data_IF_568289703251
#
_entry.id   IF_568289703251
#
_cell.length_a   1.000
_cell.length_b   1.000
_cell.length_c   1.000
_cell.angle_alpha   90.00
_cell.angle_beta   90.00
_cell.angle_gamma   90.00
#
_symmetry.space_group_name_H-M   'P 1'
#
loop_
_entity.id
_entity.type
_entity.pdbx_description
1 polymer ?
#
# COMPACT_ATOMS: atom_id res chain seq x y z
N UNK A 1 -15.05 -12.94 7.84
CA UNK A 1 -15.46 -11.82 8.88
C UNK A 1 -15.93 -10.81 7.76
N UNK A 2 -16.65 -9.96 8.12
CA UNK A 2 -16.74 -8.62 7.26
C UNK A 2 -15.86 -7.53 7.93
N UNK A 3 -14.95 -6.96 6.80
CA UNK A 3 -13.99 -5.92 6.98
C UNK A 3 -13.96 -4.72 6.41
N UNK A 4 -14.48 -3.70 6.59
CA UNK A 4 -14.35 -2.27 5.98
C UNK A 4 -13.46 -1.54 6.06
N UNK A 5 -12.32 -1.28 5.02
CA UNK A 5 -11.29 -0.51 4.90
C UNK A 5 -11.41 1.04 4.58
N UNK A 6 -11.39 2.41 5.19
CA UNK A 6 -11.75 3.45 4.67
C UNK A 6 -10.65 4.26 4.10
N UNK A 7 -10.47 4.32 2.91
CA UNK A 7 -9.34 5.03 1.79
C UNK A 7 -8.40 4.10 1.39
N UNK A 8 -8.57 4.42 0.10
CA UNK A 8 -8.09 4.06 -1.02
C UNK A 8 -5.98 3.85 -1.42
N UNK A 9 -5.23 4.80 -0.39
CA UNK A 9 -4.48 4.83 -0.46
C UNK A 9 -3.38 3.70 -0.30
N UNK A 10 -2.32 3.78 -0.97
CA UNK A 10 -1.80 2.30 -0.31
C UNK A 10 -1.51 1.69 0.50
N UNK A 11 -1.67 2.39 1.73
CA UNK A 11 -2.03 1.29 3.45
C UNK A 11 -2.66 1.02 3.02
N UNK A 12 -4.06 1.47 3.04
CA UNK A 12 -5.75 1.17 2.60
C UNK A 12 -5.43 -0.43 1.64
N UNK A 13 -4.80 0.17 0.68
CA UNK A 13 -5.00 -1.36 -0.87
C UNK A 13 -4.62 -2.51 0.05
N UNK A 14 -3.05 -2.22 0.53
CA UNK A 14 -2.18 -3.34 1.46
C UNK A 14 -2.94 -3.45 2.47
N UNK A 15 -4.12 -2.88 3.18
CA UNK A 15 -4.51 -3.19 4.46
C UNK A 15 -5.91 -3.81 3.80
N UNK A 16 -6.64 -4.02 2.88
CA UNK A 16 -7.60 -5.04 2.11
C UNK A 16 -7.04 -6.08 1.44
N UNK A 17 -6.26 -5.77 1.09
CA UNK A 17 -4.83 -7.44 0.37
C UNK A 17 -4.97 -7.85 1.71
N UNK A 18 -4.27 -7.98 2.47
CA UNK A 18 -3.90 -8.48 3.58
C UNK A 18 -5.19 -9.06 4.39
N UNK A 19 -6.34 -8.13 4.77
CA UNK A 19 -7.02 -8.90 4.91
C UNK A 19 -8.25 -9.75 4.15
N UNK A 20 -8.23 -9.83 3.07
CA UNK A 20 -8.66 -10.50 1.82
C UNK A 20 -7.72 -12.33 1.84
N UNK A 21 -6.95 -11.84 2.19
CA UNK A 21 -5.79 -13.06 1.88
C UNK A 21 -5.98 -13.88 3.28
N UNK A 22 -6.71 -13.78 4.51
CA UNK A 22 -6.95 -14.33 5.44
C UNK A 22 -8.38 -14.47 5.36
N UNK A 23 -8.88 -14.72 4.54
CA UNK A 23 -10.36 -15.17 4.59
C UNK A 23 -11.46 -14.11 4.82
N UNK A 24 -11.03 -12.99 5.11
CA UNK A 24 -12.40 -12.11 5.37
C UNK A 24 -12.68 -11.48 3.92
N UNK A 25 -14.13 -11.28 3.80
CA UNK A 25 -14.76 -10.35 2.65
C UNK A 25 -14.57 -9.28 3.35
N UNK A 26 -13.65 -8.49 2.03
CA UNK A 26 -13.39 -6.59 2.43
C UNK A 26 -14.29 -5.83 1.87
N UNK A 27 -14.68 -4.83 2.02
CA UNK A 27 -14.93 -3.47 0.99
C UNK A 27 -13.85 -2.56 1.47
N UNK A 28 -13.62 -1.99 0.64
CA UNK A 28 -12.16 -0.73 0.34
C UNK A 28 -13.06 0.18 -0.30
N UNK A 29 -13.40 1.44 0.61
CA UNK A 29 -14.05 2.31 0.58
C UNK A 29 -13.02 3.78 0.06
N UNK A 30 -13.18 4.43 -1.41
CA UNK A 30 -12.27 5.66 -1.57
C UNK A 30 -13.16 6.65 -1.83
N UNK A 31 -13.06 7.81 -1.12
CA UNK A 31 -13.89 9.53 -1.62
C UNK A 31 -13.38 9.22 -2.98
N UNK A 32 -12.01 9.62 -3.84
CA UNK A 32 -11.85 9.72 -5.05
C UNK A 32 -12.69 8.99 -5.84
N UNK A 33 -12.44 9.45 -7.29
CA UNK A 33 -12.57 8.25 -8.59
C UNK A 33 -11.55 7.36 -8.57
N UNK A 34 -10.16 7.58 -7.89
CA UNK A 34 -9.33 6.43 -8.14
C UNK A 34 -8.62 6.53 -7.26
N UNK A 35 -8.17 5.29 -6.94
CA UNK A 35 -7.18 4.61 -5.98
C UNK A 35 -5.97 5.18 -6.08
N UNK A 36 -4.99 5.42 -5.22
CA UNK A 36 -3.82 5.34 -5.09
C UNK A 36 -3.38 7.15 -5.85
N UNK A 37 -3.83 8.00 -5.66
CA UNK A 37 -3.63 9.45 -6.18
C UNK A 37 -2.60 10.22 -5.49
N UNK A 38 -2.13 9.78 -3.77
CA UNK A 38 -1.17 10.45 -3.54
C UNK A 38 0.24 9.34 -4.51
N UNK A 39 0.04 8.11 -4.39
CA UNK A 39 1.20 7.38 -4.89
C UNK A 39 1.51 7.99 -6.30
N UNK A 40 0.32 8.09 -6.96
CA UNK A 40 0.54 7.98 -8.34
C UNK A 40 1.73 9.58 -8.50
N UNK A 41 1.63 10.73 -7.76
CA UNK A 41 2.11 11.76 -7.85
C UNK A 41 3.56 11.49 -7.21
N UNK A 42 4.21 10.51 -6.46
CA UNK A 42 5.32 10.09 -5.37
C UNK A 42 6.68 10.25 -6.68
N UNK A 43 7.77 10.57 -5.83
CA UNK A 43 8.59 10.44 -7.48
C UNK A 43 8.73 11.27 -8.17
N UNK A 44 7.63 11.99 -8.59
CA UNK A 44 7.67 13.14 -9.77
C UNK A 44 7.40 11.81 -11.12
N UNK A 45 5.92 11.37 -10.35
CA UNK A 45 5.43 10.38 -11.44
C UNK A 45 5.36 9.16 -11.44
N UNK A 46 6.55 8.79 -10.79
CA UNK A 46 7.57 7.47 -10.71
C UNK A 46 7.73 6.48 -9.91
N UNK A 47 7.00 6.84 -8.62
CA UNK A 47 6.51 6.38 -7.43
C UNK A 47 7.62 5.85 -6.62
N UNK A 48 8.62 6.32 -5.80
CA UNK A 48 9.94 6.21 -4.81
C UNK A 48 8.85 5.15 -3.95
N UNK A 49 8.89 4.09 -4.20
CA UNK A 49 8.50 2.45 -2.99
C UNK A 49 9.02 2.29 -2.12
N UNK A 50 9.98 2.43 -1.66
CA UNK A 50 11.00 2.06 -0.56
C UNK A 50 12.03 2.12 -0.87
N UNK A 51 12.77 2.04 0.16
CA UNK A 51 14.13 2.16 0.86
C UNK A 51 14.71 0.60 0.49
N UNK A 52 15.94 0.46 0.11
CA UNK A 52 16.62 -0.92 0.04
C UNK A 52 17.52 -0.55 1.71
N UNK A 53 17.67 -0.05 2.10
CA UNK A 53 18.00 -0.20 3.59
C UNK A 53 18.22 -1.27 4.14
N UNK A 54 18.88 -1.69 4.96
CA UNK A 54 18.07 -2.51 5.80
C UNK A 54 17.66 -2.08 6.96
N UNK A 55 16.74 -3.17 8.30
CA UNK A 55 15.61 -2.33 8.75
C UNK A 55 16.15 -1.68 10.01
N UNK A 56 17.44 -1.58 10.90
CA UNK A 56 18.02 -1.14 11.33
C UNK A 56 18.05 0.64 11.04
N UNK A 57 19.20 0.26 10.25
CA UNK A 57 19.17 1.78 8.87
C UNK A 57 17.87 2.54 8.48
N UNK A 58 16.72 1.96 7.92
CA UNK A 58 15.64 2.05 7.58
C UNK A 58 14.89 2.90 9.22
N UNK A 59 14.35 1.92 9.94
CA UNK A 59 14.09 3.10 11.24
C UNK A 59 15.03 4.02 11.55
N UNK A 60 16.16 4.36 11.72
CA UNK A 60 17.22 5.29 12.02
C UNK A 60 17.22 6.55 11.02
N UNK A 61 16.94 6.80 10.01
CA UNK A 61 16.75 7.28 8.67
C UNK A 61 15.01 7.65 8.50
N UNK A 62 14.17 6.76 9.49
CA UNK A 62 12.89 7.42 9.44
C UNK A 62 12.70 8.70 10.40
N UNK A 63 12.44 10.00 9.62
CA UNK A 63 11.97 11.34 10.46
C UNK A 63 11.35 11.36 11.60
N UNK A 64 11.43 11.85 12.72
CA UNK A 64 10.73 11.81 13.67
C UNK A 64 10.82 10.67 14.52
N UNK A 65 9.64 9.95 15.14
CA UNK A 65 9.97 8.93 16.22
C UNK A 65 9.70 7.65 15.55
N UNK A 66 11.19 7.18 14.69
CA UNK A 66 10.84 5.89 13.70
C UNK A 66 10.92 4.68 14.70
N UNK A 67 11.33 4.29 15.98
CA UNK A 67 11.06 2.92 16.59
C UNK A 67 9.78 3.29 16.88
N UNK A 68 8.39 3.90 17.05
CA UNK A 68 7.12 3.65 16.81
C UNK A 68 6.89 2.82 15.48
N UNK A 69 7.73 2.99 14.38
CA UNK A 69 7.13 1.65 13.40
C UNK A 69 7.89 0.77 13.29
N UNK A 70 8.61 -0.03 15.08
CA UNK A 70 9.85 -0.82 14.75
C UNK A 70 8.52 -2.10 14.64
N UNK A 71 7.72 -2.35 15.51
CA UNK A 71 6.52 -3.67 15.46
C UNK A 71 6.45 -4.23 13.61
N UNK A 72 5.51 -2.48 13.21
CA UNK A 72 4.87 -2.47 11.99
C UNK A 72 5.90 -3.09 10.76
N UNK A 73 7.36 -3.06 11.03
CA UNK A 73 8.40 -2.98 10.28
C UNK A 73 8.53 -4.41 9.92
N UNK A 74 8.89 -5.04 11.33
CA UNK A 74 8.79 -6.64 11.47
C UNK A 74 8.17 -7.37 11.16
N UNK A 75 6.51 -6.96 11.02
CA UNK A 75 5.63 -7.57 10.20
C UNK A 75 5.55 -7.22 8.57
N UNK A 76 5.96 -6.38 7.93
CA UNK A 76 6.33 -5.95 6.80
C UNK A 76 7.41 -5.10 6.57
N UNK A 77 8.09 -5.85 5.78
CA UNK A 77 9.51 -4.72 5.38
C UNK A 77 9.07 -4.31 3.96
N UNK A 78 10.19 -3.58 3.47
CA UNK A 78 10.60 -3.22 2.56
C UNK A 78 11.11 -4.25 1.50
N UNK A 79 11.08 -5.31 1.84
CA UNK A 79 11.67 -6.33 1.08
C UNK A 79 10.05 -7.10 0.69
N UNK A 80 9.61 -7.19 1.56
CA UNK A 80 7.97 -7.62 0.97
C UNK A 80 7.38 -6.92 0.62
N UNK A 81 7.44 -5.70 0.18
CA UNK A 81 6.89 -4.98 -0.79
C UNK A 81 7.40 -4.96 -2.37
N UNK A 82 8.64 -5.24 -1.79
CA UNK A 82 9.91 -5.64 -3.09
C UNK A 82 8.74 -6.38 -3.95
N UNK A 83 8.95 -8.19 -2.78
CA UNK A 83 8.50 -9.23 -3.27
C UNK A 83 6.95 -8.75 -4.05
N UNK A 84 6.13 -8.44 -3.04
CA UNK A 84 4.59 -8.22 -3.84
C UNK A 84 4.63 -7.48 -4.92
N UNK A 85 5.71 -6.36 -5.56
CA UNK A 85 5.71 -6.00 -6.80
C UNK A 85 5.83 -7.30 -7.91
N UNK A 86 7.26 -7.49 -7.67
CA UNK A 86 7.40 -8.96 -8.62
C UNK A 86 6.67 -10.00 -8.84
N UNK A 87 6.16 -10.54 -7.75
CA UNK A 87 4.97 -11.57 -7.67
C UNK A 87 3.81 -10.89 -8.35
N UNK A 88 3.40 -9.66 -8.94
CA UNK A 88 2.41 -8.72 -9.71
C UNK A 88 3.10 -8.93 -11.14
N UNK A 89 4.34 -9.24 -11.38
CA UNK A 89 5.18 -9.08 -12.98
C UNK A 89 6.16 -7.64 -12.57
N UNK A 90 6.19 -6.86 -11.73
CA UNK A 90 6.57 -5.76 -11.40
C UNK A 90 7.95 -5.50 -11.35
N UNK A 91 9.10 -5.45 -11.75
CA UNK A 91 10.70 -5.32 -11.53
C UNK A 91 10.70 -4.08 -11.08
N UNK A 92 11.66 -3.95 -9.72
CA UNK A 92 12.33 -2.66 -9.20
C UNK A 92 13.61 -2.59 -9.51
N UNK A 93 14.15 -1.40 -8.99
CA UNK A 93 15.55 -1.19 -9.79
C UNK A 93 15.93 0.03 -8.15
N UNK A 94 17.43 -0.21 -7.82
CA UNK A 94 17.29 0.86 -7.13
C UNK A 94 18.38 2.00 -7.55
N UNK A 95 18.26 3.42 -7.40
CA UNK A 95 18.89 4.46 -7.67
C UNK A 95 20.02 5.19 -6.66
N UNK A 96 20.66 5.87 -6.84
CA UNK A 96 20.85 6.77 -5.86
C UNK A 96 20.56 7.24 -4.24
N UNK A 97 20.97 6.89 -3.70
CA UNK A 97 20.20 7.08 -2.10
C UNK A 97 20.02 6.05 -1.69
N UNK A 98 20.35 4.67 -1.94
CA UNK A 98 18.72 3.54 -1.57
C UNK A 98 17.11 3.49 -2.26
N UNK A 99 17.20 4.00 -2.84
CA UNK A 99 15.82 4.45 -3.61
C UNK A 99 15.22 3.41 -4.51
N UNK A 100 14.26 3.11 -3.93
CA UNK A 100 13.20 1.64 -5.01
C UNK A 100 12.28 2.30 -6.23
N UNK A 101 12.85 2.44 -7.22
CA UNK A 101 11.39 2.63 -8.23
C UNK A 101 11.38 1.89 -8.97
N UNK A 102 10.19 1.44 -9.86
CA UNK A 102 9.35 0.62 -10.81
C UNK A 102 10.71 0.88 -11.61
N UNK A 103 11.23 -0.43 -12.20
CA UNK A 103 12.11 -0.37 -13.51
C UNK A 103 11.26 0.50 -14.92
N UNK A 104 9.95 0.60 -14.84
CA UNK A 104 9.41 1.20 -15.88
C UNK A 104 9.43 3.05 -15.60
N UNK A 105 9.69 3.26 -14.91
CA UNK A 105 9.65 4.65 -13.93
C UNK A 105 7.85 5.27 -14.51
N UNK A 106 6.92 4.16 -13.92
CA UNK A 106 5.40 4.92 -14.00
C UNK A 106 5.12 4.03 -12.74
N UNK A 107 4.45 5.14 -11.82
CA UNK A 107 3.75 5.16 -10.82
C UNK A 107 2.34 4.15 -11.17
N UNK A 108 2.03 4.60 -12.52
CA UNK A 108 0.44 3.87 -12.84
C UNK A 108 0.60 2.02 -12.52
N UNK A 109 2.03 1.91 -13.31
CA UNK A 109 2.26 0.22 -12.85
C UNK A 109 2.82 -0.41 -11.77
N UNK A 110 3.03 0.57 -10.31
CA UNK A 110 2.79 0.04 -9.10
C UNK A 110 1.48 -0.22 -8.90
N UNK A 111 0.81 1.19 -8.89
CA UNK A 111 -0.69 0.80 -8.96
C UNK A 111 -1.32 -0.22 -9.06
N UNK A 112 -1.48 -0.58 -10.82
CA UNK A 112 -1.84 -1.66 -11.10
C UNK A 112 -1.62 -2.88 -10.46
N UNK A 113 -0.80 -3.04 -9.98
CA UNK A 113 -0.20 -4.40 -9.20
C UNK A 113 -1.18 -4.42 -7.86
N UNK A 114 -1.25 -3.72 -7.12
CA UNK A 114 -2.47 -3.30 -6.30
C UNK A 114 -4.06 -3.79 -6.53
N UNK A 115 -4.20 -2.82 -7.32
CA UNK A 115 -5.33 -3.32 -8.12
C UNK A 115 -5.78 -4.38 -8.91
N UNK A 116 -4.73 -5.12 -9.45
CA UNK A 116 -5.08 -6.29 -10.04
C UNK A 116 -4.66 -7.22 -8.63
N UNK A 117 -4.12 -7.09 -7.67
CA UNK A 117 -4.30 -8.38 -6.91
C UNK A 117 -6.03 -8.11 -5.81
N UNK A 118 -6.13 -6.76 -5.67
CA UNK A 118 -7.33 -6.78 -4.71
C UNK A 118 -8.81 -7.27 -5.51
N UNK A 119 -7.93 -7.00 -7.22
CA UNK A 119 -9.26 -7.73 -8.14
C UNK A 119 -9.60 -9.20 -8.21
N UNK A 120 -8.09 -9.79 -7.88
CA UNK A 120 -7.80 -11.48 -7.38
C UNK A 120 -8.80 -12.12 -6.21
N UNK A 121 -8.00 -11.16 -5.34
CA UNK A 121 -8.85 -11.58 -3.83
C UNK A 121 -10.88 -11.13 -4.14
N UNK A 122 -11.02 -10.53 -5.16
CA UNK A 122 -12.43 -9.97 -4.96
C UNK A 122 -12.73 -8.58 -3.76
N UNK A 123 -11.99 -8.33 -3.68
CA UNK A 123 -12.24 -7.59 -2.81
C UNK A 123 -13.92 -6.09 -3.32
N UNK A 124 -14.67 -6.22 -2.87
CA UNK A 124 -15.44 -5.00 -3.29
C UNK A 124 -14.95 -3.89 -3.17
N UNK A 125 -14.73 -2.66 -3.89
CA UNK A 125 -14.15 -1.29 -4.38
C UNK A 125 -15.56 -0.14 -4.77
N UNK A 126 -15.85 0.79 -3.71
CA UNK A 126 -16.49 1.79 -4.04
C UNK A 126 -15.81 2.77 -4.03
N UNK A 127 -15.78 3.26 -5.41
CA UNK A 127 -14.77 5.01 -5.33
C UNK A 127 -15.81 5.81 -5.40
N UNK A 128 -15.68 7.08 -5.59
CA UNK A 128 -17.04 8.21 -5.29
C UNK A 128 -17.82 8.38 -3.96
N UNK A 129 -17.05 7.63 -3.02
CA UNK A 129 -17.82 7.50 -1.82
C UNK A 129 -17.29 7.92 -0.44
N UNK A 130 -17.70 8.80 0.11
CA UNK A 130 -17.41 9.45 1.53
C UNK A 130 -17.85 8.93 2.25
N UNK A 131 -17.11 8.13 3.48
CA UNK A 131 -17.75 8.35 4.84
C UNK A 131 -17.60 9.33 5.38
N UNK A 132 -18.78 9.59 6.04
CA UNK A 132 -18.68 10.82 6.97
C UNK A 132 -18.91 10.60 8.54
N UNK A 133 -19.32 9.03 8.61
CA UNK A 133 -19.51 8.84 10.17
C UNK A 133 -19.58 7.22 10.49
N UNK A 134 -19.11 7.25 11.61
CA UNK A 134 -19.12 5.34 11.78
C UNK A 134 -19.93 5.09 13.10
N UNK A 135 -21.11 4.76 12.84
CA UNK A 135 -22.05 4.60 14.04
C UNK A 135 -22.10 2.90 14.67
N UNK A 136 -21.56 3.76 15.98
CA UNK A 136 -21.32 1.97 17.12
C UNK A 136 -22.45 1.92 17.68
N UNK A 137 -23.38 1.09 17.39
CA UNK A 137 -24.54 0.13 17.88
C UNK A 137 -23.57 -0.41 19.63
N UNK A 138 -24.56 0.13 20.82
CA UNK A 138 -24.66 -0.35 22.08
C UNK A 138 -25.39 -1.74 22.22
N UNK A 139 -24.60 -2.94 21.49
CA UNK A 139 -25.09 -4.22 21.95
C UNK A 139 -24.70 -5.07 22.78
#
# INVERSE_FOLDING_TARGET
MKVIVIGGGPAGMMAAISSAENGNEVILIEKMQTLGRKLLITGKGRCNITSSLDMEEFIKNTPGNGMFLYSSFRNYTNKDIINFLKEQGLEVKEERGNRIFPITDKSQDVLKCFTKKLKHLNVKILLNTKVDEIIVDES
#
